data_IF_986758782434
#
_entry.id   IF_986758782434
#
_cell.length_a   1.000
_cell.length_b   1.000
_cell.length_c   1.000
_cell.angle_alpha   90.00
_cell.angle_beta   90.00
_cell.angle_gamma   90.00
#
_symmetry.space_group_name_H-M   'P 1'
#
loop_
_entity.id
_entity.type
_entity.pdbx_description
1 polymer ?
#
# COMPACT_ATOMS: atom_id res chain seq x y z
N UNK A 1 4.19 -4.16 -15.30
CA UNK A 1 4.33 -4.78 -14.05
C UNK A 1 5.81 -4.21 -13.42
N UNK A 2 5.75 -3.41 -12.52
CA UNK A 2 6.87 -3.42 -11.97
C UNK A 2 7.14 -3.99 -10.57
N UNK A 3 8.01 -4.63 -10.52
CA UNK A 3 8.75 -5.50 -9.34
C UNK A 3 9.11 -4.52 -8.80
N UNK A 4 9.03 -4.49 -7.29
CA UNK A 4 9.98 -3.58 -6.38
C UNK A 4 10.95 -4.07 -5.78
N UNK A 5 12.33 -3.89 -5.73
CA UNK A 5 13.50 -4.72 -4.97
C UNK A 5 13.53 -4.55 -3.73
N UNK A 6 14.35 -5.04 -2.56
CA UNK A 6 14.56 -4.85 -1.41
C UNK A 6 14.75 -3.42 -1.12
N UNK A 7 14.19 -2.57 -0.07
CA UNK A 7 13.74 -1.21 0.34
C UNK A 7 13.61 -0.31 0.02
N UNK A 8 13.30 -0.54 -2.01
CA UNK A 8 12.88 0.10 -2.89
C UNK A 8 11.26 0.75 -2.17
N UNK A 9 11.44 1.97 -2.55
CA UNK A 9 10.03 3.01 -2.31
C UNK A 9 9.23 3.19 -3.64
N UNK A 10 7.98 3.18 -3.52
CA UNK A 10 7.12 3.78 -4.69
C UNK A 10 6.06 4.44 -4.30
N UNK A 11 6.03 5.69 -4.71
CA UNK A 11 4.88 7.08 -4.77
C UNK A 11 4.15 6.93 -5.95
N UNK A 12 2.74 6.44 -5.65
CA UNK A 12 1.35 6.86 -6.75
C UNK A 12 0.09 8.10 -5.88
N UNK A 13 0.10 8.54 -6.56
CA UNK A 13 -0.99 9.60 -6.55
C UNK A 13 -2.32 9.57 -7.28
N UNK A 14 -3.32 9.29 -6.64
CA UNK A 14 -4.76 9.28 -7.27
C UNK A 14 -5.07 10.79 -7.33
N UNK A 15 -6.19 10.73 -8.48
CA UNK A 15 -7.34 12.38 -8.27
C UNK A 15 -8.46 11.44 -7.48
N UNK A 16 -9.37 12.45 -7.44
CA UNK A 16 -10.85 12.06 -6.85
C UNK A 16 -11.50 11.77 -7.31
N UNK A 17 -11.48 11.57 -8.90
CA UNK A 17 -12.59 10.84 -9.14
C UNK A 17 -12.56 9.07 -9.61
N UNK A 18 -11.48 8.55 -9.03
CA UNK A 18 -11.89 6.91 -9.14
C UNK A 18 -12.40 6.21 -8.21
N UNK A 19 -13.18 5.81 -8.49
CA UNK A 19 -13.82 4.91 -7.36
C UNK A 19 -13.64 3.65 -7.01
N UNK A 20 -12.30 2.74 -7.67
CA UNK A 20 -11.53 1.69 -6.78
C UNK A 20 -10.13 1.22 -7.33
N UNK A 21 -9.25 1.23 -6.55
CA UNK A 21 -7.71 1.02 -7.46
C UNK A 21 -7.32 0.24 -6.40
N UNK A 22 -6.69 -0.83 -6.67
CA UNK A 22 -6.53 -3.09 -6.35
C UNK A 22 -5.00 -2.49 -7.34
N UNK A 23 -4.25 -2.68 -5.77
CA UNK A 23 -2.68 -2.72 -6.35
C UNK A 23 -2.66 -4.19 -6.21
N UNK A 24 -1.79 -4.78 -6.69
CA UNK A 24 -0.83 -6.18 -6.95
C UNK A 24 0.61 -6.12 -6.68
N UNK A 25 0.91 -6.50 -5.25
CA UNK A 25 1.85 -6.33 -4.94
C UNK A 25 2.59 -7.75 -4.98
N UNK A 26 3.80 -7.90 -5.31
CA UNK A 26 4.65 -9.12 -5.52
C UNK A 26 6.38 -8.73 -4.94
N UNK A 27 6.43 -10.01 -3.35
CA UNK A 27 7.25 -9.78 -2.88
C UNK A 27 8.25 -11.54 -2.74
N UNK A 28 9.17 -11.61 -3.62
CA UNK A 28 10.03 -12.81 -3.32
C UNK A 28 8.70 -13.85 -4.23
N UNK A 29 8.24 -14.98 -3.16
CA UNK A 29 7.38 -16.12 -3.77
C UNK A 29 5.46 -15.90 -3.54
N UNK A 30 5.55 -14.67 -2.81
CA UNK A 30 4.56 -14.36 -1.59
C UNK A 30 3.85 -13.44 -3.19
N UNK A 31 2.15 -13.33 -3.54
CA UNK A 31 1.58 -12.08 -4.41
C UNK A 31 0.25 -12.03 -3.85
N UNK A 32 0.10 -11.30 -3.15
CA UNK A 32 -1.43 -10.38 -2.97
C UNK A 32 -1.31 -9.02 -3.61
N UNK A 33 -2.73 -9.09 -3.16
CA UNK A 33 -3.14 -7.22 -3.61
C UNK A 33 -4.26 -6.54 -2.51
N UNK A 34 -4.31 -5.73 -2.64
CA UNK A 34 -4.27 -5.02 -1.36
C UNK A 34 -5.29 -3.63 -2.32
N UNK A 35 -6.82 -2.87 -2.05
CA UNK A 35 -7.13 -1.81 -2.06
C UNK A 35 -6.71 -0.51 -1.52
N UNK A 36 -6.19 -0.24 -2.27
CA UNK A 36 -5.51 1.06 -2.20
C UNK A 36 -6.08 2.50 -1.87
N UNK A 37 -7.64 2.29 -2.40
CA UNK A 37 -7.89 3.52 -2.44
C UNK A 37 -9.88 2.60 -2.05
N UNK A 38 -9.80 2.56 -0.57
CA UNK A 38 -10.71 2.04 0.15
C UNK A 38 -10.90 2.47 1.72
N UNK A 39 -12.53 2.12 2.10
CA UNK A 39 -12.94 2.66 3.59
C UNK A 39 -11.88 2.04 4.63
N UNK A 40 -11.05 1.28 4.41
CA UNK A 40 -10.23 0.24 5.20
C UNK A 40 -8.90 1.54 5.27
N UNK A 41 -8.34 2.29 4.23
CA UNK A 41 -7.16 2.83 4.25
C UNK A 41 -7.32 4.06 4.44
N UNK A 42 -8.80 4.63 4.37
CA UNK A 42 -8.89 6.13 4.64
C UNK A 42 -8.21 6.65 5.67
N UNK A 43 -8.91 5.98 6.88
CA UNK A 43 -8.90 6.38 8.53
C UNK A 43 -7.12 6.82 8.81
N UNK A 44 -6.34 6.02 7.76
CA UNK A 44 -4.75 6.10 8.35
C UNK A 44 -4.41 7.11 7.35
N UNK A 45 -4.84 7.56 6.28
CA UNK A 45 -4.55 8.44 5.32
C UNK A 45 -4.88 10.21 5.47
N UNK A 46 -3.97 11.07 5.02
CA UNK A 46 -4.21 12.49 4.76
C UNK A 46 -4.65 13.22 4.05
N UNK A 47 -3.71 13.96 3.00
CA UNK A 47 -3.92 14.09 1.74
C UNK A 47 -2.92 13.11 1.16
N UNK A 48 -2.24 12.68 1.13
CA UNK A 48 -1.45 11.68 1.01
C UNK A 48 -1.71 10.46 1.74
N UNK A 49 -1.88 9.17 0.81
CA UNK A 49 -1.54 8.06 1.54
C UNK A 49 -0.23 7.46 1.06
N UNK A 50 0.32 6.79 2.15
CA UNK A 50 1.90 5.93 1.94
C UNK A 50 1.89 4.93 2.18
N UNK A 51 1.78 3.50 1.24
CA UNK A 51 2.15 2.61 1.86
C UNK A 51 3.30 1.51 1.50
N UNK A 52 3.42 1.04 2.22
CA UNK A 52 4.68 -0.16 2.56
C UNK A 52 4.33 -1.22 1.83
N UNK A 53 5.30 -2.60 1.90
CA UNK A 53 5.21 -3.65 1.49
C UNK A 53 6.16 -3.92 2.30
N UNK A 54 6.20 -5.46 3.69
CA UNK A 54 7.24 -5.23 4.53
C UNK A 54 7.30 -6.53 4.46
N UNK A 55 7.90 -7.15 5.17
CA UNK A 55 8.33 -8.78 5.15
C UNK A 55 6.96 -9.68 5.82
N UNK A 56 6.55 -8.81 6.66
CA UNK A 56 5.11 -9.52 7.06
C UNK A 56 3.65 -9.06 6.87
N UNK A 57 3.58 -8.32 5.69
CA UNK A 57 2.38 -7.87 5.47
C UNK A 57 2.66 -6.24 4.82
N UNK A 58 1.28 -5.61 4.50
CA UNK A 58 1.09 -4.31 4.31
C UNK A 58 0.70 -3.73 5.62
N UNK A 59 1.01 -2.28 4.81
CA UNK A 59 1.29 -0.91 5.88
C UNK A 59 0.60 0.09 5.43
N UNK A 60 -0.05 1.17 5.97
CA UNK A 60 -0.11 2.66 5.34
C UNK A 60 -0.19 3.74 6.68
N UNK A 61 1.01 4.44 6.19
CA UNK A 61 0.70 5.78 6.69
C UNK A 61 0.57 6.91 6.22
N UNK A 62 -0.09 7.76 7.28
CA UNK A 62 -0.37 9.22 6.87
C UNK A 62 1.30 10.31 6.84
N UNK A 63 2.01 9.47 7.43
CA UNK A 63 3.79 9.97 6.74
C UNK A 63 4.61 8.72 6.45
N UNK A 64 6.23 8.94 5.92
CA UNK A 64 6.55 7.39 6.27
C UNK A 64 7.41 7.07 7.42
N UNK A 65 6.99 7.83 8.56
CA UNK A 65 6.91 7.52 10.29
C UNK A 65 6.12 6.82 10.90
N UNK A 66 4.72 7.24 10.61
CA UNK A 66 3.93 6.36 11.60
C UNK A 66 3.14 5.42 10.66
N UNK A 67 3.45 3.46 10.61
CA UNK A 67 2.99 2.76 9.70
C UNK A 67 1.95 2.05 10.63
N UNK A 68 0.69 2.34 10.03
CA UNK A 68 -0.49 0.47 10.65
C UNK A 68 -0.60 -0.09 9.54
N UNK A 69 -0.64 -1.59 10.06
CA UNK A 69 -0.67 -2.89 9.66
C UNK A 69 -1.75 -2.86 9.34
N UNK A 70 -2.29 -3.12 7.59
CA UNK A 70 -3.63 -3.61 7.62
C UNK A 70 -4.30 -4.97 6.91
N UNK A 71 -2.78 -5.86 6.81
CA UNK A 71 -3.51 -7.29 6.05
C UNK A 71 -1.64 -7.49 6.01
N UNK A 72 -1.52 -9.58 6.71
CA UNK A 72 -0.57 -10.24 6.73
C UNK A 72 -0.51 -10.62 5.26
N UNK A 73 0.77 -11.10 4.72
CA UNK A 73 0.55 -11.32 3.56
C UNK A 73 0.08 -13.03 3.65
N UNK A 74 -0.95 -13.30 2.35
CA UNK A 74 -1.43 -14.92 2.60
C UNK A 74 0.00 -15.85 2.08
#
# INVERSE_FOLDING_TARGET
MRTLNYGQEFSWSFSYYTDFYVCKFYWGSKTDSVDVYGERIQPFCGRVCYLAAKADGFYVGHDKKSWNKIQDWI
#
